data_IF_410021616722
#
_entry.id   IF_410021616722
#
_cell.length_a   1.000
_cell.length_b   1.000
_cell.length_c   1.000
_cell.angle_alpha   90.00
_cell.angle_beta   90.00
_cell.angle_gamma   90.00
#
_symmetry.space_group_name_H-M   'P 1'
#
loop_
_entity.id
_entity.type
_entity.pdbx_description
1 polymer ?
#
# COMPACT_ATOMS: atom_id res chain seq x y z
N UNK A 1 -5.79 22.70 -15.98
CA UNK A 1 -6.38 21.78 -15.49
C UNK A 1 -5.44 20.43 -14.91
N UNK A 2 -4.42 20.28 -15.09
CA UNK A 2 -3.33 19.17 -14.53
C UNK A 2 -3.18 19.86 -12.97
N UNK A 3 -3.84 21.31 -12.60
CA UNK A 3 -3.91 21.53 -11.47
C UNK A 3 -4.92 21.50 -10.56
N UNK A 4 -5.90 20.68 -11.06
CA UNK A 4 -7.30 20.55 -10.49
C UNK A 4 -7.39 18.76 -10.67
N UNK A 5 -6.36 18.24 -11.59
CA UNK A 5 -6.75 16.33 -11.63
C UNK A 5 -5.11 16.05 -10.75
N UNK A 6 -4.05 16.25 -10.65
CA UNK A 6 -3.40 16.38 -9.62
C UNK A 6 -3.79 16.20 -7.83
N UNK A 7 -4.56 17.16 -7.79
CA UNK A 7 -4.92 17.36 -5.87
C UNK A 7 -5.87 15.80 -5.99
N UNK A 8 -6.10 15.38 -7.06
CA UNK A 8 -7.28 14.44 -7.14
C UNK A 8 -6.73 13.26 -6.88
N UNK A 9 -5.68 12.96 -7.58
CA UNK A 9 -4.85 11.54 -7.61
C UNK A 9 -3.90 10.99 -6.53
N UNK A 10 -3.44 12.19 -5.45
CA UNK A 10 -3.13 11.88 -4.34
C UNK A 10 -4.37 11.56 -2.64
N UNK A 11 -5.60 11.22 -2.92
CA UNK A 11 -6.43 11.32 -2.43
C UNK A 11 -6.58 9.13 -2.13
N UNK A 12 -6.29 8.48 -3.02
CA UNK A 12 -7.01 7.59 -2.96
C UNK A 12 -6.50 6.64 -2.71
N UNK A 13 -5.12 6.21 -2.13
CA UNK A 13 -4.08 4.79 -2.03
C UNK A 13 -4.71 4.55 -0.47
N UNK A 14 -4.63 5.52 0.35
CA UNK A 14 -4.82 5.42 1.83
C UNK A 14 -6.31 5.31 2.05
N UNK A 15 -6.99 5.55 2.07
CA UNK A 15 -8.58 5.87 1.87
C UNK A 15 -8.98 4.25 1.23
N UNK A 16 -8.67 3.45 0.29
CA UNK A 16 -9.12 2.18 0.08
C UNK A 16 -8.69 0.78 0.74
N UNK A 17 -7.44 1.39 1.28
CA UNK A 17 -6.87 0.20 2.53
C UNK A 17 -7.91 -0.07 3.40
N UNK A 18 -8.75 1.28 4.10
CA UNK A 18 -9.29 1.52 5.05
C UNK A 18 -10.68 0.67 4.92
N UNK A 19 -11.42 -0.11 4.60
CA UNK A 19 -12.55 -0.67 3.89
C UNK A 19 -12.59 -2.46 4.01
N UNK A 20 -11.65 -2.71 4.23
CA UNK A 20 -11.37 -3.99 4.62
C UNK A 20 -12.39 -5.12 5.23
N UNK A 21 -12.81 -4.71 6.53
CA UNK A 21 -13.81 -5.81 7.36
C UNK A 21 -14.58 -4.53 8.37
N UNK A 22 -15.71 -4.57 7.96
CA UNK A 22 -17.05 -4.80 8.36
C UNK A 22 -18.15 -4.10 7.37
N UNK A 23 -19.60 -4.57 7.84
CA UNK A 23 -20.90 -4.61 7.82
C UNK A 23 -21.47 -4.97 9.22
N UNK A 24 -20.84 -3.91 9.70
CA UNK A 24 -21.31 -3.90 11.27
C UNK A 24 -21.96 -2.33 11.94
N UNK A 25 -23.30 -1.91 12.23
CA UNK A 25 -23.34 -1.11 12.66
C UNK A 25 -23.12 -0.47 14.06
N UNK A 26 -21.93 -0.12 14.70
CA UNK A 26 -21.95 0.85 16.02
C UNK A 26 -20.94 2.10 15.78
N UNK A 27 -22.08 3.26 15.52
CA UNK A 27 -21.27 4.20 16.33
C UNK A 27 -20.26 5.14 16.16
N UNK A 28 -19.90 6.31 15.54
CA UNK A 28 -18.58 6.88 15.64
C UNK A 28 -17.47 6.06 15.03
N UNK A 29 -16.79 6.05 13.86
CA UNK A 29 -15.32 6.48 12.90
C UNK A 29 -15.09 7.57 13.29
N UNK A 30 -13.92 7.79 13.69
CA UNK A 30 -12.98 8.43 12.65
C UNK A 30 -11.29 7.84 12.81
N UNK A 31 -10.60 7.47 12.09
CA UNK A 31 -9.69 7.75 11.72
C UNK A 31 -8.65 6.78 10.76
N UNK A 32 -8.34 7.00 9.77
CA UNK A 32 -7.23 6.01 8.70
C UNK A 32 -6.04 5.49 9.11
N UNK A 33 -5.55 5.73 10.55
CA UNK A 33 -4.23 5.49 11.42
C UNK A 33 -4.33 4.44 11.98
N UNK A 34 -5.25 3.49 12.34
CA UNK A 34 -5.03 2.61 13.41
C UNK A 34 -5.49 0.73 13.07
N UNK A 35 -4.92 0.24 11.71
CA UNK A 35 -4.79 -1.04 11.27
C UNK A 35 -4.04 -1.78 12.18
N UNK A 36 -2.46 -0.82 12.48
CA UNK A 36 -1.62 -1.54 13.27
C UNK A 36 -2.36 -1.64 14.94
N UNK A 37 -3.04 -0.61 15.42
CA UNK A 37 -3.36 -0.96 16.59
C UNK A 37 -4.54 -2.07 17.13
N UNK A 38 -5.48 -1.96 15.53
CA UNK A 38 -5.98 -2.70 15.64
C UNK A 38 -5.60 -4.40 15.94
N UNK A 39 -4.51 -5.00 14.85
CA UNK A 39 -3.59 -5.94 14.82
C UNK A 39 -3.20 -6.21 16.20
N UNK A 40 -2.50 -4.91 17.08
CA UNK A 40 -1.82 -5.33 18.28
C UNK A 40 -2.57 -5.26 19.10
N UNK A 41 -3.90 -5.11 19.50
CA UNK A 41 -5.14 -5.25 20.24
C UNK A 41 -5.23 -6.29 20.26
N UNK A 42 -5.34 -7.10 19.03
CA UNK A 42 -6.07 -8.59 18.65
C UNK A 42 -4.69 -9.81 19.09
N UNK A 43 -3.73 -9.12 18.29
CA UNK A 43 -2.38 -9.96 19.45
C UNK A 43 -2.54 -9.98 20.90
N UNK A 44 -2.73 -8.92 21.21
CA UNK A 44 -2.36 -8.76 23.07
C UNK A 44 -3.55 -9.55 23.64
N UNK A 45 -4.65 -9.76 23.26
CA UNK A 45 -5.94 -10.15 23.62
C UNK A 45 -5.88 -11.77 23.44
N UNK A 46 -4.96 -12.47 22.22
CA UNK A 46 -4.70 -13.72 21.98
C UNK A 46 -4.07 -13.83 23.33
N UNK A 47 -2.94 -13.48 22.98
CA UNK A 47 -1.35 -14.17 24.15
C UNK A 47 -1.97 -14.38 25.57
N UNK A 48 -2.66 -13.38 25.97
CA UNK A 48 -3.65 -12.82 27.38
C UNK A 48 -5.00 -13.62 27.50
N UNK A 49 -5.06 -14.56 26.61
CA UNK A 49 -6.70 -15.22 26.48
C UNK A 49 -6.44 -16.13 27.43
N UNK A 50 -6.26 -17.21 27.98
CA UNK A 50 -5.89 -17.44 29.19
C UNK A 50 -5.92 -17.04 30.52
N UNK A 51 -5.19 -15.98 30.30
CA UNK A 51 -5.30 -15.10 31.94
C UNK A 51 -7.09 -14.43 31.92
N UNK A 52 -7.44 -14.00 30.58
CA UNK A 52 -9.01 -13.81 30.41
C UNK A 52 -9.64 -14.49 30.76
N UNK A 53 -9.39 -15.91 30.24
CA UNK A 53 -10.41 -16.89 30.35
C UNK A 53 -10.49 -17.31 32.20
N UNK A 54 -9.51 -17.02 32.72
CA UNK A 54 -9.27 -17.84 34.55
C UNK A 54 -9.66 -16.46 35.31
N UNK A 55 -9.56 -15.06 34.90
CA UNK A 55 -10.64 -14.12 35.52
C UNK A 55 -12.00 -14.36 35.69
N UNK A 56 -12.43 -14.47 34.12
CA UNK A 56 -13.60 -14.66 34.01
C UNK A 56 -14.38 -16.04 34.71
N UNK A 57 -13.72 -17.40 34.95
CA UNK A 57 -14.20 -18.06 35.45
C UNK A 57 -14.11 -17.92 37.04
N UNK A 58 -12.90 -17.20 37.69
CA UNK A 58 -13.29 -16.70 38.82
C UNK A 58 -13.91 -15.82 39.18
N UNK A 59 -14.40 -14.80 38.92
CA UNK A 59 -15.51 -14.26 38.67
C UNK A 59 -16.84 -13.98 38.61
N UNK A 60 -16.97 -15.21 38.16
CA UNK A 60 -18.23 -15.90 37.24
C UNK A 60 -19.97 -14.44 37.82
N UNK A 61 -20.17 -14.85 38.85
CA UNK A 61 -21.01 -13.92 39.71
C UNK A 61 -21.24 -11.89 39.43
N UNK A 62 -20.21 -11.74 39.06
CA UNK A 62 -19.92 -10.29 39.13
C UNK A 62 -19.60 -9.88 36.99
N UNK A 63 -19.20 -10.54 36.32
CA UNK A 63 -19.39 -10.75 35.29
C UNK A 63 -20.40 -11.10 34.31
N UNK A 64 -20.36 -9.89 33.27
CA UNK A 64 -21.69 -9.92 31.99
C UNK A 64 -21.80 -11.60 31.81
N UNK A 65 -22.86 -12.24 31.65
CA UNK A 65 -22.81 -13.33 31.30
C UNK A 65 -22.37 -13.74 29.43
N UNK A 66 -22.74 -12.92 28.82
CA UNK A 66 -22.24 -12.94 27.73
C UNK A 66 -20.55 -12.80 27.47
N UNK A 67 -20.49 -11.74 27.76
CA UNK A 67 -18.74 -11.32 27.80
C UNK A 67 -18.14 -12.91 28.35
N UNK A 68 -19.08 -13.51 29.62
CA UNK A 68 -17.94 -14.79 29.37
C UNK A 68 -18.27 -15.82 29.02
N UNK A 69 -19.17 -15.92 28.23
CA UNK A 69 -19.93 -16.79 26.80
C UNK A 69 -18.71 -16.54 25.67
N UNK A 70 -18.30 -16.02 25.40
CA UNK A 70 -17.61 -14.93 24.15
C UNK A 70 -16.28 -15.66 24.91
N UNK A 71 -15.94 -15.33 25.56
CA UNK A 71 -14.20 -15.87 26.53
C UNK A 71 -13.64 -16.85 26.45
N UNK A 72 -15.08 -18.37 26.72
CA UNK A 72 -15.40 -19.38 26.28
C UNK A 72 -15.22 -19.93 25.42
N UNK A 73 -15.52 -19.18 24.50
CA UNK A 73 -15.68 -19.70 22.71
C UNK A 73 -14.57 -19.39 22.19
N UNK A 74 -14.21 -20.98 21.96
CA UNK A 74 -12.85 -21.47 21.20
C UNK A 74 -13.19 -21.25 19.64
N UNK A 75 -14.52 -20.87 19.29
CA UNK A 75 -14.69 -20.55 17.60
C UNK A 75 -14.51 -19.59 17.80
N UNK A 76 -14.63 -18.71 18.44
CA UNK A 76 -14.31 -16.98 18.65
C UNK A 76 -12.72 -17.12 18.35
N UNK A 77 -12.40 -17.35 19.33
CA UNK A 77 -10.65 -17.19 19.69
C UNK A 77 -10.28 -17.61 18.30
N UNK A 78 -10.31 -19.00 17.86
CA UNK A 78 -9.98 -19.45 16.55
C UNK A 78 -10.25 -18.43 15.44
N UNK A 79 -11.59 -18.03 15.60
CA UNK A 79 -11.69 -16.73 13.90
C UNK A 79 -10.83 -15.62 14.44
N UNK A 80 -10.26 -15.15 15.73
CA UNK A 80 -9.52 -13.84 15.73
C UNK A 80 -7.96 -14.63 15.52
N UNK A 81 -6.96 -15.94 15.93
CA UNK A 81 -6.14 -16.14 15.13
C UNK A 81 -5.60 -16.05 14.02
N UNK A 82 -6.71 -16.65 13.13
CA UNK A 82 -7.40 -16.23 11.66
C UNK A 82 -7.22 -14.98 10.83
N UNK A 83 -8.06 -14.26 11.79
CA UNK A 83 -7.77 -12.85 11.26
C UNK A 83 -6.36 -12.08 11.53
N UNK A 84 -6.00 -12.64 12.38
CA UNK A 84 -4.71 -11.56 12.91
C UNK A 84 -3.62 -11.95 11.81
N UNK A 85 -3.07 -13.38 10.96
CA UNK A 85 -2.10 -12.94 10.28
C UNK A 85 -2.35 -12.16 9.31
N UNK A 86 -3.47 -12.35 8.24
CA UNK A 86 -3.34 -11.42 7.51
C UNK A 86 -3.51 -10.08 7.80
N UNK A 87 -4.37 -9.46 9.01
CA UNK A 87 -4.44 -8.41 9.19
C UNK A 87 -2.75 -7.34 9.82
N UNK A 88 -2.24 -8.42 10.49
CA UNK A 88 -1.02 -7.82 10.08
C UNK A 88 0.14 -7.79 8.93
N UNK A 89 -0.05 -8.32 7.91
CA UNK A 89 0.12 -8.50 6.63
C UNK A 89 0.05 -7.18 6.13
N UNK A 90 -1.16 -6.92 6.34
CA UNK A 90 -2.38 -5.02 6.06
C UNK A 90 -1.29 -4.31 6.72
N UNK A 91 -1.23 -4.33 7.85
CA UNK A 91 -0.66 -3.05 8.75
C UNK A 91 0.78 -3.01 8.21
N UNK A 92 1.76 -4.21 8.04
CA UNK A 92 3.08 -3.78 7.63
C UNK A 92 3.53 -3.17 6.12
N UNK A 93 1.96 -3.47 5.42
CA UNK A 93 2.33 -2.73 3.99
C UNK A 93 1.42 -1.65 3.99
N UNK A 94 0.48 -1.13 4.76
CA UNK A 94 0.00 0.49 5.35
C UNK A 94 1.10 1.16 5.96
N UNK A 95 1.99 0.83 6.44
CA UNK A 95 3.26 1.68 7.32
C UNK A 95 3.84 2.12 5.82
N UNK A 96 4.68 1.34 5.35
CA UNK A 96 5.37 1.47 4.44
C UNK A 96 4.65 2.41 3.59
N UNK A 97 3.60 2.11 3.04
CA UNK A 97 2.64 2.91 2.10
C UNK A 97 2.65 4.26 2.50
N UNK A 98 2.14 4.72 4.50
CA UNK A 98 2.17 5.85 5.11
C UNK A 98 3.65 6.57 5.31
N UNK A 99 3.98 5.95 4.82
CA UNK A 99 5.96 6.56 4.88
C UNK A 99 5.73 8.00 4.28
N UNK A 100 6.54 9.49 4.76
CA UNK A 100 6.52 10.44 4.06
C UNK A 100 7.35 10.60 2.68
N UNK A 101 8.25 9.34 2.61
CA UNK A 101 8.96 9.36 1.63
C UNK A 101 8.26 7.95 0.41
N UNK A 102 7.59 7.21 0.51
CA UNK A 102 6.99 6.35 -0.45
C UNK A 102 6.46 7.31 -1.73
N UNK A 103 6.71 6.86 -2.56
CA UNK A 103 6.65 7.06 -4.09
C UNK A 103 5.59 6.53 -4.55
N UNK A 104 5.16 6.49 -5.45
CA UNK A 104 3.89 5.89 -6.35
C UNK A 104 4.68 4.54 -7.27
N UNK A 105 6.04 4.24 -7.45
CA UNK A 105 6.16 3.39 -7.65
C UNK A 105 6.18 2.28 -6.66
N UNK A 106 7.19 2.67 -5.28
CA UNK A 106 7.10 2.01 -4.56
C UNK A 106 5.54 1.24 -3.66
N UNK A 107 4.72 2.08 -3.76
CA UNK A 107 3.57 1.48 -3.62
C UNK A 107 2.59 0.57 -4.26
N UNK A 108 3.00 0.29 -5.72
CA UNK A 108 2.87 -0.37 -6.84
C UNK A 108 3.36 -1.73 -6.18
N UNK A 109 5.21 -1.61 -5.99
CA UNK A 109 5.95 -2.61 -5.94
C UNK A 109 4.86 -3.25 -4.03
N UNK A 110 4.85 -2.63 -3.25
CA UNK A 110 4.20 -2.98 -2.02
C UNK A 110 2.82 -3.68 -1.89
N UNK A 111 1.78 -3.53 -2.97
CA UNK A 111 0.10 -3.82 -3.17
C UNK A 111 0.68 -5.06 -3.58
N UNK A 112 1.05 -5.00 -4.70
CA UNK A 112 2.09 -6.41 -5.95
C UNK A 112 2.15 -7.38 -4.71
N UNK A 113 2.96 -6.86 -4.35
CA UNK A 113 3.73 -8.03 -3.70
C UNK A 113 2.72 -8.29 -1.76
N UNK A 114 1.71 -7.55 -1.76
CA UNK A 114 0.84 -8.06 -0.65
C UNK A 114 -0.26 -8.73 -0.95
N UNK A 115 -0.43 -8.80 -2.30
CA UNK A 115 -1.23 -9.66 -3.00
C UNK A 115 -0.76 -10.96 -3.30
N UNK A 116 0.86 -11.10 -3.37
CA UNK A 116 1.00 -12.37 -3.95
C UNK A 116 0.99 -13.34 -2.25
N UNK A 117 1.64 -12.23 -1.10
CA UNK A 117 1.15 -12.93 0.12
C UNK A 117 -0.59 -13.44 0.09
N UNK A 118 -1.14 -13.09 -0.17
CA UNK A 118 -2.35 -13.78 0.27
C UNK A 118 -2.51 -14.52 -0.62
N UNK A 119 -2.53 -14.57 -1.92
CA UNK A 119 -2.48 -15.56 -2.75
C UNK A 119 -2.09 -17.08 -2.14
N UNK A 120 -0.36 -16.80 -1.72
CA UNK A 120 0.01 -18.08 -1.05
C UNK A 120 -0.70 -18.30 0.21
N UNK A 121 -1.08 -17.29 1.17
CA UNK A 121 -1.99 -17.75 2.85
C UNK A 121 -3.26 -18.54 2.14
N UNK A 122 -3.75 -18.19 1.02
CA UNK A 122 -4.87 -19.29 0.48
C UNK A 122 -4.34 -20.29 -0.06
N UNK A 123 -3.21 -20.73 -0.82
CA UNK A 123 -2.89 -21.91 -1.09
C UNK A 123 -2.23 -22.80 0.27
N UNK A 124 -2.09 -22.50 1.15
CA UNK A 124 -1.57 -22.62 2.02
C UNK A 124 -2.69 -23.19 3.14
N UNK A 125 -4.06 -22.54 2.74
CA UNK A 125 -5.29 -22.89 3.57
C UNK A 125 -5.16 -22.24 4.86
N UNK A 126 -4.48 -20.85 4.70
CA UNK A 126 -5.03 -20.18 6.28
C UNK A 126 -5.66 -19.08 6.11
N UNK A 127 -6.24 -18.85 4.59
CA UNK A 127 -7.40 -17.75 4.51
C UNK A 127 -8.35 -18.32 3.21
N UNK A 128 -9.61 -17.68 3.33
CA UNK A 128 -11.00 -18.07 2.00
C UNK A 128 -10.01 -17.18 1.08
N UNK A 129 -10.54 -17.75 0.11
CA UNK A 129 -10.27 -17.03 -1.26
C UNK A 129 -11.24 -15.97 -1.29
N UNK A 130 -12.37 -15.49 -0.66
CA UNK A 130 -12.87 -14.69 -0.68
C UNK A 130 -12.43 -13.29 0.15
N UNK A 131 -11.19 -13.40 0.45
CA UNK A 131 -10.46 -12.76 0.86
C UNK A 131 -9.46 -11.82 0.21
N UNK A 132 -8.58 -13.36 -0.46
CA UNK A 132 -7.89 -12.65 -1.60
C UNK A 132 -8.90 -11.90 -2.77
N UNK A 133 -10.11 -12.44 -3.62
CA UNK A 133 -10.58 -11.35 -4.15
C UNK A 133 -11.23 -9.88 -3.71
N UNK A 134 -11.30 -9.71 -2.18
CA UNK A 134 -11.82 -8.48 -1.81
C UNK A 134 -10.55 -7.53 -2.19
N UNK A 135 -9.20 -7.99 -1.74
CA UNK A 135 -7.82 -7.75 -1.60
C UNK A 135 -7.65 -6.96 -3.17
N UNK A 136 -7.82 -7.76 -4.12
CA UNK A 136 -7.38 -7.70 -5.32
C UNK A 136 -8.31 -6.46 -6.09
N UNK A 137 -10.05 -7.09 -5.57
CA UNK A 137 -10.91 -5.46 -6.10
C UNK A 137 -10.56 -4.17 -5.25
N UNK A 138 -10.21 -4.39 -4.20
CA UNK A 138 -9.55 -3.08 -3.65
C UNK A 138 -8.49 -2.24 -4.39
N UNK A 139 -7.51 -3.26 -5.14
CA UNK A 139 -6.23 -2.88 -5.97
C UNK A 139 -6.90 -2.26 -6.61
N UNK A 140 -7.83 -3.05 -7.80
CA UNK A 140 -8.40 -2.71 -9.15
C UNK A 140 -9.17 -1.26 -8.93
N UNK A 141 -9.74 -0.93 -7.92
CA UNK A 141 -10.47 0.25 -7.53
C UNK A 141 -8.90 1.72 -7.24
N UNK A 142 -8.12 1.51 -6.42
CA UNK A 142 -7.27 2.34 -6.01
C UNK A 142 -6.34 2.61 -7.28
N UNK A 143 -5.78 1.53 -7.52
CA UNK A 143 -4.53 1.53 -9.10
C UNK A 143 -4.98 2.09 -10.13
N UNK A 144 -4.37 3.23 -10.72
CA UNK A 144 -4.45 3.66 -12.35
C UNK A 144 -3.58 3.64 -12.97
N UNK A 145 -3.37 4.09 -14.25
CA UNK A 145 -2.55 3.84 -15.37
C UNK A 145 -1.71 4.58 -15.03
N UNK A 146 -1.32 5.80 -14.54
CA UNK A 146 -0.21 6.44 -13.83
C UNK A 146 0.74 5.66 -12.59
N UNK A 147 -0.07 4.74 -11.61
CA UNK A 147 0.99 3.75 -10.74
C UNK A 147 1.96 2.89 -11.51
N UNK A 148 1.02 2.18 -12.72
CA UNK A 148 2.04 1.65 -13.26
C UNK A 148 2.82 1.80 -14.05
N UNK A 149 2.67 3.13 -14.57
CA UNK A 149 3.76 4.31 -15.45
C UNK A 149 4.82 4.11 -14.66
N UNK A 150 4.72 4.67 -13.22
CA UNK A 150 5.74 5.21 -12.49
C UNK A 150 6.46 3.68 -12.26
N UNK A 151 5.55 2.53 -11.64
CA UNK A 151 6.59 1.57 -11.38
C UNK A 151 7.18 0.99 -12.37
N UNK A 152 6.72 0.96 -14.25
CA UNK A 152 7.52 1.39 -15.52
C UNK A 152 8.80 1.97 -15.34
N UNK A 153 8.47 2.98 -15.07
CA UNK A 153 9.85 3.97 -15.30
C UNK A 153 11.02 3.85 -13.78
N UNK A 154 10.56 3.36 -12.63
CA UNK A 154 11.30 2.98 -11.62
C UNK A 154 12.51 1.53 -12.19
N UNK A 155 13.91 2.61 -12.25
CA UNK A 155 15.11 1.56 -12.41
C UNK A 155 15.10 0.29 -11.47
N UNK A 156 14.29 0.16 -10.93
CA UNK A 156 14.59 -1.04 -9.37
C UNK A 156 13.76 -2.05 -10.01
N UNK A 157 12.72 -1.55 -10.68
CA UNK A 157 11.32 -2.61 -10.81
C UNK A 157 11.33 -2.64 -12.25
N UNK A 158 10.97 -1.79 -13.05
CA UNK A 158 11.17 -1.89 -14.38
C UNK A 158 9.89 -2.08 -15.04
N UNK A 159 8.30 -2.27 -14.75
CA UNK A 159 7.20 -2.94 -14.45
C UNK A 159 7.31 -4.90 -14.16
N UNK A 160 8.80 -5.05 -14.19
CA UNK A 160 8.98 -6.46 -14.18
C UNK A 160 7.59 -7.45 -13.41
N UNK A 161 6.99 -7.12 -12.50
CA UNK A 161 5.88 -7.82 -11.60
C UNK A 161 4.41 -7.16 -12.54
N UNK A 162 4.51 -6.26 -13.37
CA UNK A 162 3.12 -5.72 -13.66
C UNK A 162 2.38 -7.31 -14.74
N UNK A 163 1.24 -7.20 -14.58
CA UNK A 163 0.34 -7.85 -15.48
C UNK A 163 0.43 -7.52 -17.08
N UNK A 164 -0.04 -8.39 -17.82
CA UNK A 164 0.30 -7.79 -19.35
C UNK A 164 -0.76 -6.39 -19.60
N UNK A 165 -2.24 -6.69 -18.88
CA UNK A 165 -3.00 -5.42 -19.24
C UNK A 165 -2.98 -4.52 -18.01
N UNK A 166 -1.82 -4.73 -17.26
CA UNK A 166 -1.58 -3.45 -16.46
C UNK A 166 -0.70 -2.63 -17.08
N UNK A 167 0.20 -3.57 -17.70
CA UNK A 167 1.56 -2.62 -18.56
C UNK A 167 0.90 -2.19 -19.85
N UNK A 168 -0.39 -2.75 -20.58
CA UNK A 168 -1.09 -2.07 -21.75
C UNK A 168 -1.63 -0.82 -21.46
N UNK A 169 -2.62 -1.19 -20.24
CA UNK A 169 -3.40 0.49 -19.58
C UNK A 169 -2.04 1.53 -19.45
N UNK A 170 -1.20 1.58 -18.89
CA UNK A 170 0.25 2.05 -18.78
C UNK A 170 0.74 2.94 -19.87
N UNK A 171 0.79 1.84 -20.86
CA UNK A 171 0.90 2.39 -22.48
C UNK A 171 0.09 3.10 -23.35
N UNK A 172 -1.24 2.68 -22.84
CA UNK A 172 -2.20 3.29 -23.99
C UNK A 172 -2.41 4.58 -22.71
N UNK A 173 -2.26 4.73 -21.83
CA UNK A 173 -2.20 5.97 -21.32
C UNK A 173 -1.36 7.02 -21.43
N UNK A 174 0.44 6.64 -21.88
CA UNK A 174 1.05 7.62 -22.33
C UNK A 174 0.78 7.61 -24.00
N UNK A 175 -0.03 6.78 -24.95
CA UNK A 175 -0.25 7.10 -25.99
C UNK A 175 -1.20 8.71 -26.09
N UNK A 176 -2.44 8.11 -24.89
CA UNK A 176 -3.34 9.32 -25.13
C UNK A 176 -3.27 10.44 -24.40
N UNK A 177 -2.11 10.89 -23.37
CA UNK A 177 -1.93 11.77 -22.81
C UNK A 177 -0.43 12.23 -22.96
N UNK A 178 0.48 11.47 -22.99
CA UNK A 178 1.84 11.88 -23.20
C UNK A 178 2.51 11.14 -24.19
N UNK A 179 2.41 11.15 -25.75
CA UNK A 179 2.91 10.63 -26.60
C UNK A 179 3.82 10.87 -27.06
N UNK A 180 4.53 11.62 -26.99
CA UNK A 180 6.10 12.50 -26.78
C UNK A 180 6.79 11.86 -26.16
N UNK A 181 6.95 11.56 -24.74
CA UNK A 181 7.64 10.52 -23.98
C UNK A 181 7.87 9.19 -24.21
N UNK A 182 6.97 8.40 -25.32
CA UNK A 182 6.81 7.13 -25.75
C UNK A 182 8.51 6.47 -26.35
N UNK A 183 8.99 7.14 -27.24
CA UNK A 183 10.10 7.13 -27.66
C UNK A 183 11.39 6.66 -26.49
N UNK A 184 11.20 7.64 -25.73
CA UNK A 184 12.11 6.97 -24.56
C UNK A 184 11.88 6.10 -23.92
N UNK A 185 10.47 6.36 -23.28
CA UNK A 185 10.21 4.62 -22.72
C UNK A 185 10.33 3.70 -23.49
N UNK A 186 10.03 3.51 -24.63
CA UNK A 186 10.38 2.42 -25.58
C UNK A 186 12.31 2.29 -25.67
N UNK A 187 12.87 3.24 -25.84
CA UNK A 187 14.45 2.77 -25.26
C UNK A 187 14.75 2.53 -24.50
N UNK A 188 14.02 3.13 -23.07
CA UNK A 188 14.39 2.61 -21.75
C UNK A 188 14.09 0.75 -21.91
N UNK A 189 13.25 0.37 -22.13
CA UNK A 189 12.56 -0.77 -21.79
C UNK A 189 13.40 -1.82 -22.61
N UNK A 190 13.49 -1.17 -23.94
CA UNK A 190 14.43 -2.30 -24.66
C UNK A 190 16.48 -1.89 -24.19
N UNK A 191 16.56 -0.93 -22.86
CA UNK A 191 17.90 -1.01 -22.64
C UNK A 191 19.03 -0.45 -23.91
N UNK A 192 18.38 0.33 -24.54
CA UNK A 192 19.24 0.93 -25.71
C UNK A 192 19.40 2.50 -25.46
N UNK A 193 20.45 3.50 -26.17
CA UNK A 193 20.80 4.72 -25.97
C UNK A 193 19.63 5.71 -25.65
N UNK A 194 19.76 5.72 -24.96
CA UNK A 194 20.97 6.62 -24.03
C UNK A 194 21.18 5.90 -22.77
N UNK A 195 20.95 4.28 -22.77
CA UNK A 195 20.34 3.93 -21.47
C UNK A 195 21.34 2.81 -21.07
N UNK A 196 22.70 2.77 -20.80
CA UNK A 196 23.89 1.76 -20.57
C UNK A 196 23.45 0.39 -19.70
N UNK A 197 24.09 -0.55 -20.05
CA UNK A 197 23.79 -1.99 -19.25
C UNK A 197 24.60 -1.43 -17.56
N UNK A 198 25.35 -0.94 -17.70
CA UNK A 198 25.86 -0.38 -15.98
C UNK A 198 24.98 0.54 -15.01
N UNK A 199 23.86 1.56 -15.88
CA UNK A 199 23.20 1.96 -14.96
C UNK A 199 21.84 1.09 -14.11
N UNK A 200 22.00 -0.15 -14.86
CA UNK A 200 20.94 -1.24 -14.32
C UNK A 200 21.52 -2.04 -13.34
N UNK A 201 22.77 -1.60 -12.77
CA UNK A 201 24.13 -2.52 -11.64
C UNK A 201 23.06 -2.51 -11.24
N UNK A 202 23.15 -3.37 -9.83
CA UNK A 202 22.29 -3.42 -8.40
C UNK A 202 22.92 -2.15 -7.69
N UNK A 203 23.93 -1.83 -7.77
CA UNK A 203 25.17 -0.51 -7.58
C UNK A 203 24.57 0.49 -7.81
N UNK A 204 23.84 0.98 -9.03
CA UNK A 204 23.70 1.90 -9.94
C UNK A 204 21.97 2.14 -9.58
N UNK A 205 20.93 1.06 -9.52
CA UNK A 205 19.70 1.08 -9.09
C UNK A 205 19.14 0.98 -7.76
N UNK A 206 20.38 0.53 -6.80
CA UNK A 206 19.63 0.06 -5.35
C UNK A 206 19.18 1.00 -4.67
N UNK A 207 18.82 0.63 -3.46
CA UNK A 207 18.02 1.59 -2.55
C UNK A 207 18.62 2.89 -2.20
N UNK A 208 20.28 2.87 -2.37
CA UNK A 208 20.75 4.27 -2.19
C UNK A 208 20.44 5.11 -3.50
N UNK A 209 19.54 4.96 -4.22
CA UNK A 209 19.44 5.74 -5.58
C UNK A 209 18.31 6.31 -5.46
N UNK A 210 17.49 7.55 -5.27
CA UNK A 210 16.13 7.39 -5.47
C UNK A 210 16.23 7.64 -7.15
N UNK A 211 14.68 7.15 -7.48
CA UNK A 211 14.67 6.70 -8.98
C UNK A 211 14.87 7.99 -9.80
N UNK A 212 14.08 9.24 -9.21
CA UNK A 212 14.16 10.87 -9.96
C UNK A 212 15.91 11.04 -9.88
N UNK A 213 16.92 10.63 -9.07
CA UNK A 213 18.49 11.15 -9.10
C UNK A 213 18.64 10.28 -10.49
N UNK A 214 17.97 8.98 -10.92
CA UNK A 214 19.01 8.03 -11.69
C UNK A 214 18.79 9.12 -13.45
N UNK A 215 16.98 9.15 -13.04
CA UNK A 215 16.54 10.03 -14.39
C UNK A 215 17.47 11.46 -14.63
N UNK A 216 17.31 12.00 -13.70
CA UNK A 216 18.56 13.37 -13.94
C UNK A 216 19.89 13.02 -14.58
N UNK A 217 20.39 11.84 -14.06
CA UNK A 217 21.89 11.39 -14.37
C UNK A 217 22.23 11.54 -16.14
N UNK A 218 20.58 11.48 -16.40
CA UNK A 218 20.77 11.07 -18.37
C UNK A 218 19.94 12.39 -18.98
N UNK A 219 19.02 12.98 -18.26
CA UNK A 219 18.31 14.19 -18.54
C UNK A 219 18.77 15.22 -19.72
N UNK A 220 20.21 15.03 -19.95
CA UNK A 220 20.39 15.64 -21.29
C UNK A 220 20.12 14.74 -22.56
N UNK A 221 20.00 13.96 -22.73
CA UNK A 221 20.31 12.86 -23.83
C UNK A 221 18.56 12.11 -23.62
N UNK A 222 17.59 12.85 -22.69
CA UNK A 222 16.04 12.41 -23.23
C UNK A 222 15.15 13.75 -23.76
N UNK A 223 13.93 13.82 -23.80
CA UNK A 223 12.94 14.78 -24.23
C UNK A 223 12.60 15.17 -22.59
N UNK A 224 12.79 16.76 -22.65
CA UNK A 224 12.45 17.37 -21.62
C UNK A 224 11.04 17.37 -20.67
N UNK A 225 9.85 16.51 -21.83
CA UNK A 225 8.95 16.00 -20.92
C UNK A 225 8.80 14.82 -20.26
N UNK A 226 9.68 14.19 -20.95
CA UNK A 226 9.89 12.73 -20.28
C UNK A 226 10.24 13.13 -18.76
N UNK A 227 11.17 13.93 -18.75
CA UNK A 227 11.77 14.24 -17.43
C UNK A 227 10.36 15.16 -16.24
N UNK A 228 9.61 15.83 -16.75
CA UNK A 228 8.66 16.25 -16.52
C UNK A 228 7.82 15.39 -16.19
N UNK A 229 7.42 14.42 -16.60
CA UNK A 229 6.45 13.07 -15.86
C UNK A 229 7.21 12.44 -15.40
N UNK A 230 8.38 12.04 -15.78
CA UNK A 230 9.24 11.23 -14.29
C UNK A 230 9.46 12.21 -12.68
N UNK A 231 9.68 13.46 -13.30
CA UNK A 231 9.17 14.14 -12.02
C UNK A 231 8.01 14.24 -10.99
N UNK A 232 7.07 14.33 -12.14
CA UNK A 232 5.57 13.85 -11.09
C UNK A 232 5.35 12.79 -10.73
N UNK A 233 5.67 11.70 -11.35
CA UNK A 233 5.71 10.46 -10.91
C UNK A 233 6.49 9.94 -9.33
N UNK A 234 7.79 10.38 -9.75
CA UNK A 234 8.56 10.37 -8.32
C UNK A 234 8.68 11.38 -7.32
N UNK A 235 7.55 11.99 -7.74
CA UNK A 235 7.77 13.24 -6.54
C UNK A 235 5.87 13.54 -5.55
N UNK A 236 5.05 12.71 -6.24
CA UNK A 236 4.09 12.41 -5.74
C UNK A 236 4.06 11.43 -4.79
N UNK A 237 3.75 12.27 -3.03
CA UNK A 237 3.73 11.50 -2.13
C UNK A 237 2.47 10.46 -2.31
N UNK A 238 2.61 9.12 -2.17
CA UNK A 238 1.63 8.14 -1.99
C UNK A 238 0.64 7.83 -0.68
N UNK A 239 0.56 8.93 0.26
CA UNK A 239 -0.34 9.01 1.26
C UNK A 239 -0.25 10.61 1.81
N UNK A 240 -1.40 10.91 1.74
CA UNK A 240 -1.79 12.00 3.08
C UNK A 240 -1.82 11.98 4.29
N UNK A 241 -1.50 10.66 4.42
CA UNK A 241 -0.89 10.63 6.00
C UNK A 241 0.55 11.16 6.78
N UNK A 242 1.12 11.79 5.91
CA UNK A 242 2.22 12.60 6.08
C UNK A 242 1.45 14.07 6.31
N UNK A 243 0.55 14.66 5.52
CA UNK A 243 -0.06 15.96 6.11
C UNK A 243 -0.51 15.89 7.01
N UNK A 244 -0.99 14.52 7.68
CA UNK A 244 -1.83 14.34 8.89
C UNK A 244 -1.45 14.39 10.00
N UNK A 245 0.04 14.00 10.07
CA UNK A 245 1.15 13.77 11.33
C UNK A 245 1.17 15.34 11.67
N UNK A 246 1.84 16.41 10.75
CA UNK A 246 2.21 17.56 10.45
C UNK A 246 0.73 18.01 11.58
N UNK A 247 -0.27 18.10 11.12
CA UNK A 247 -1.97 18.41 11.56
C UNK A 247 -1.70 17.93 12.91
N UNK A 248 -1.56 16.75 13.43
CA UNK A 248 -1.49 16.33 14.72
C UNK A 248 -0.57 16.57 15.93
N UNK A 249 0.51 16.92 15.01
CA UNK A 249 1.49 17.61 16.02
C UNK A 249 1.11 19.22 16.25
N UNK A 250 0.80 19.84 15.31
CA UNK A 250 -0.01 20.79 15.38
C UNK A 250 -0.72 21.14 16.61
N UNK A 251 -1.82 19.75 16.39
CA UNK A 251 -2.93 20.17 17.87
C UNK A 251 -2.09 20.08 18.69
N UNK A 252 -0.96 19.38 18.83
CA UNK A 252 -0.10 18.81 20.19
C UNK A 252 0.12 20.62 20.41
N UNK A 253 0.46 21.28 19.74
CA UNK A 253 1.61 22.44 19.84
C UNK A 253 0.03 23.82 20.38
N UNK A 254 -1.01 23.62 20.03
CA UNK A 254 -2.35 24.49 20.22
C UNK A 254 -3.39 24.36 21.80
N UNK A 255 -2.94 23.05 22.05
CA UNK A 255 -2.91 22.48 23.66
C UNK A 255 -2.49 22.77 24.86
N UNK A 256 -1.51 23.50 24.81
CA UNK A 256 -0.16 24.06 25.43
C UNK A 256 -0.03 25.60 25.71
#
# INVERSE_FOLDING_TARGET
IFHHSCLFLNYTASYYICTIVHPCTLQVLPCETKWGTYSDCLETLLDNWHIISKVCTDNRSSIDPNINCEVHDMCLKRNMENHLVPLKKISIANDKVQSDICILSEVTDIWINLVNVFKTLYEENQIPLSMVQKLESRFDMAFTPAHYLAYILDPRFRGIKLEEKQNEEAMDFVLAYHSDILPDILKYKANTHPFKECMFSETAVGDSVHPLTWWKSICKDINSETMEVVNQLHTAVASSAGVERVFQLLDRFTQT
#
